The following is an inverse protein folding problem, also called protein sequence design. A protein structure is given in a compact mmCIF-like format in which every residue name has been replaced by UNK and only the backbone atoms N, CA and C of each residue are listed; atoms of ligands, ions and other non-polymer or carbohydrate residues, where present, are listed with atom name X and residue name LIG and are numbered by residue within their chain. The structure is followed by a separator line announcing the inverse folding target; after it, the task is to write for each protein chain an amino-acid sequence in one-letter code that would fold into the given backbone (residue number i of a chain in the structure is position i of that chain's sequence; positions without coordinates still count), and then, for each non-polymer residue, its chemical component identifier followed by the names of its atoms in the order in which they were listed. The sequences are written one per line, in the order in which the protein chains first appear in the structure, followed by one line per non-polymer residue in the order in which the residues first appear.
data_IF_127904206111
#
_entry.id   IF_127904206111
#
_cell.length_a   1.000
_cell.length_b   1.000
_cell.length_c   1.000
_cell.angle_alpha   90.00
_cell.angle_beta   90.00
_cell.angle_gamma   90.00
#
_symmetry.space_group_name_H-M   'P 1'
#
loop_
_entity.id
_entity.type
_entity.pdbx_description
1 polymer ?
#
# COMPACT_ATOMS: atom_id res chain seq x y z
N UNK A 1 -13.48 -18.60 16.55
CA UNK A 1 -12.96 -17.93 15.51
C UNK A 1 -11.85 -17.36 15.98
N UNK A 2 -10.42 -17.15 16.54
CA UNK A 2 -9.52 -16.31 16.87
C UNK A 2 -8.61 -16.22 15.64
N UNK A 3 -8.68 -15.22 15.50
CA UNK A 3 -7.24 -14.78 14.35
C UNK A 3 -6.40 -14.13 15.19
N UNK A 4 -5.10 -14.30 14.90
CA UNK A 4 -4.10 -13.51 15.52
C UNK A 4 -3.28 -12.20 14.46
N UNK A 5 -3.62 -10.80 14.26
CA UNK A 5 -3.18 -10.66 13.31
C UNK A 5 -1.97 -9.78 13.90
N UNK A 6 -0.31 -10.21 12.73
CA UNK A 6 0.63 -9.35 13.00
C UNK A 6 0.81 -8.17 12.37
N UNK A 7 0.87 -6.85 12.41
CA UNK A 7 1.20 -5.90 11.82
C UNK A 7 2.28 -4.96 12.09
N UNK A 8 3.34 -3.62 11.76
CA UNK A 8 4.57 -3.73 12.09
C UNK A 8 4.51 -2.32 11.40
N UNK A 9 4.05 -1.84 10.04
CA UNK A 9 4.35 -1.16 9.18
C UNK A 9 3.44 0.06 9.10
N UNK A 10 3.20 1.20 8.13
CA UNK A 10 2.21 1.78 7.83
C UNK A 10 1.53 1.28 6.37
N UNK A 11 1.89 0.55 5.52
CA UNK A 11 1.14 -0.08 4.70
C UNK A 11 0.15 -1.32 4.90
N UNK A 12 1.11 -1.80 6.41
CA UNK A 12 0.03 -3.14 6.90
C UNK A 12 -0.82 -2.46 7.82
N UNK A 13 -1.18 -0.80 8.64
CA UNK A 13 -2.43 -0.42 9.29
C UNK A 13 -3.25 -0.43 8.41
N UNK A 14 -3.16 0.18 7.12
CA UNK A 14 -3.97 0.41 6.20
C UNK A 14 -4.47 -0.35 5.37
N UNK A 15 -3.95 -1.78 5.40
CA UNK A 15 -4.66 -2.56 4.84
C UNK A 15 -5.45 -3.66 5.91
N UNK A 16 -5.20 -3.38 6.89
CA UNK A 16 -5.27 -4.27 7.75
C UNK A 16 -6.88 -3.35 8.84
N UNK A 17 -7.42 -2.24 8.55
CA UNK A 17 -8.69 -1.73 8.67
C UNK A 17 -9.64 -2.09 8.23
N UNK A 18 -9.81 -1.73 6.94
CA UNK A 18 -10.78 -2.57 6.69
C UNK A 18 -10.92 -4.14 6.57
N UNK A 19 -10.12 -4.95 6.88
CA UNK A 19 -10.21 -6.74 6.94
C UNK A 19 -10.17 -6.76 8.60
N UNK A 20 -10.14 -5.71 9.39
CA UNK A 20 -10.25 -5.88 10.58
C UNK A 20 -11.71 -5.46 11.14
N UNK A 21 -12.60 -4.60 10.22
CA UNK A 21 -13.82 -4.31 10.49
C UNK A 21 -14.53 -5.12 9.87
N UNK A 22 -14.50 -5.69 8.60
CA UNK A 22 -15.18 -7.27 8.29
C UNK A 22 -14.85 -8.72 8.83
N UNK A 23 -13.53 -8.77 9.66
CA UNK A 23 -13.89 -9.83 10.18
C UNK A 23 -14.74 -9.50 12.09
N UNK A 24 -14.46 -8.20 12.27
CA UNK A 24 -15.75 -7.60 13.43
C UNK A 24 -16.98 -8.26 13.23
N UNK A 25 -17.41 -7.65 11.49
CA UNK A 25 -18.90 -7.79 11.51
C UNK A 25 -19.31 -9.35 11.09
N UNK A 26 -18.24 -10.32 10.85
CA UNK A 26 -18.44 -11.33 10.74
C UNK A 26 -18.34 -12.58 11.79
N UNK A 27 -18.23 -11.64 13.36
CA UNK A 27 -17.99 -12.08 14.65
C UNK A 27 -16.74 -13.30 14.92
N UNK A 28 -15.79 -12.47 13.89
CA UNK A 28 -14.47 -13.21 14.70
C UNK A 28 -13.41 -12.14 15.54
N UNK A 29 -13.37 -13.02 16.82
CA UNK A 29 -12.03 -12.71 17.94
C UNK A 29 -11.01 -12.22 17.34
N UNK A 30 -10.30 -10.76 16.65
CA UNK A 30 -9.23 -10.91 16.13
C UNK A 30 -8.28 -10.18 17.70
N UNK A 31 -7.18 -10.70 17.57
CA UNK A 31 -6.12 -10.59 18.67
C UNK A 31 -4.97 -9.53 17.23
N UNK A 32 -4.85 -8.13 18.00
CA UNK A 32 -3.89 -7.35 16.66
C UNK A 32 -2.35 -7.36 17.61
N UNK A 33 -1.65 -7.69 17.07
CA UNK A 33 0.28 -7.28 17.39
C UNK A 33 0.82 -6.67 16.80
N UNK A 34 1.09 -5.50 17.18
CA UNK A 34 2.44 -4.59 16.79
C UNK A 34 3.85 -4.67 17.06
N UNK A 35 4.39 -5.05 15.97
CA UNK A 35 5.90 -5.29 16.42
C UNK A 35 6.60 -4.27 16.64
N UNK A 36 6.15 -2.91 16.35
CA UNK A 36 7.29 -1.90 16.57
C UNK A 36 8.31 -1.60 15.17
N UNK A 37 7.90 -2.17 14.08
CA UNK A 37 9.18 -1.89 12.81
C UNK A 37 9.02 -0.64 12.74
N UNK A 38 7.56 0.20 12.76
CA UNK A 38 7.69 1.58 12.39
C UNK A 38 7.24 2.08 13.80
N UNK A 39 8.00 2.96 14.47
CA UNK A 39 7.50 3.10 16.24
C UNK A 39 7.55 4.72 16.55
N UNK A 40 7.85 5.56 15.47
CA UNK A 40 7.12 6.84 15.95
C UNK A 40 5.54 6.99 15.54
N UNK A 41 5.12 7.90 16.56
CA UNK A 41 3.91 8.30 16.52
C UNK A 41 3.29 8.51 15.00
N UNK A 42 3.91 9.45 14.40
CA UNK A 42 3.38 9.98 13.09
C UNK A 42 3.44 8.80 11.98
N UNK A 43 4.01 7.48 12.21
CA UNK A 43 4.35 6.41 11.04
C UNK A 43 3.48 5.26 11.68
N UNK A 44 2.77 5.22 13.22
CA UNK A 44 1.71 4.02 13.40
C UNK A 44 0.68 4.82 14.34
N UNK A 45 0.59 5.49 15.52
CA UNK A 45 -0.66 5.89 16.57
C UNK A 45 -1.74 6.61 15.35
N UNK A 46 -0.66 7.56 15.22
CA UNK A 46 -1.89 8.22 13.60
C UNK A 46 -2.98 7.67 12.89
N UNK A 47 -2.34 6.45 12.77
CA UNK A 47 -3.19 5.30 11.95
C UNK A 47 -4.35 4.60 12.47
N UNK A 48 -3.69 4.04 13.61
CA UNK A 48 -5.17 3.88 14.62
C UNK A 48 -6.42 4.51 14.85
N UNK A 49 -5.97 5.84 15.06
CA UNK A 49 -6.54 7.07 15.26
C UNK A 49 -7.44 7.15 14.10
N UNK A 50 -6.98 7.69 13.10
CA UNK A 50 -7.64 8.01 11.56
C UNK A 50 -8.53 6.90 10.93
N UNK A 51 -7.76 5.83 10.97
CA UNK A 51 -8.47 4.65 10.12
C UNK A 51 -9.69 3.62 11.25
N UNK A 52 -10.08 4.07 12.45
CA UNK A 52 -11.23 3.19 13.18
C UNK A 52 -10.60 1.99 13.72
N UNK A 53 -9.06 1.61 13.46
CA UNK A 53 -7.99 0.54 13.80
C UNK A 53 -8.26 0.49 15.67
N UNK A 54 -8.81 -0.73 15.96
CA UNK A 54 -8.50 -0.77 17.25
C UNK A 54 -7.30 -1.25 18.19
N UNK A 55 -7.22 -0.52 19.35
CA UNK A 55 -5.93 -0.23 19.61
C UNK A 55 -5.04 -2.17 19.46
N UNK A 56 -4.11 -1.69 19.56
CA UNK A 56 -3.17 -3.70 19.35
C UNK A 56 -3.56 -4.09 20.48
N UNK A 57 -3.97 -5.41 20.72
CA UNK A 57 -3.75 -5.94 22.14
C UNK A 57 -2.72 -6.69 22.58
N UNK A 58 -1.47 -6.22 21.93
CA UNK A 58 -0.13 -6.56 21.85
C UNK A 58 0.71 -5.03 21.28
N UNK A 59 1.88 -4.42 21.57
CA UNK A 59 2.65 -3.60 21.31
C UNK A 59 4.27 -4.54 22.12
N UNK A 60 5.07 -4.87 20.87
CA UNK A 60 6.42 -5.14 20.94
C UNK A 60 7.22 -4.32 21.45
N UNK A 61 7.01 -3.50 21.03
CA UNK A 61 8.02 -1.89 20.85
C UNK A 61 9.53 -1.95 20.86
N UNK A 62 10.42 -3.04 19.83
CA UNK A 62 11.31 -3.51 19.39
C UNK A 62 12.15 -2.64 18.98
N UNK A 63 11.65 -1.77 18.22
CA UNK A 63 12.01 -0.90 17.06
C UNK A 63 12.94 -1.05 16.65
N UNK A 64 13.01 -2.49 15.71
CA UNK A 64 13.74 -2.84 14.75
C UNK A 64 12.95 -3.43 13.64
N UNK A 65 14.13 -3.53 12.20
CA UNK A 65 13.31 -4.13 11.30
C UNK A 65 13.82 -5.72 11.04
N UNK A 66 14.46 -5.90 11.90
CA UNK A 66 15.00 -7.32 11.94
C UNK A 66 14.45 -8.52 12.28
N UNK A 67 13.59 -9.22 11.24
CA UNK A 67 13.06 -10.52 11.38
C UNK A 67 13.37 -11.45 12.89
N UNK A 68 14.30 -11.66 12.36
CA UNK A 68 15.26 -12.67 13.11
C UNK A 68 14.98 -12.40 14.83
N UNK A 69 15.20 -10.90 15.35
CA UNK A 69 14.88 -10.24 16.57
C UNK A 69 13.16 -10.25 16.55
N UNK A 70 12.57 -9.83 16.09
CA UNK A 70 10.62 -9.83 16.10
C UNK A 70 10.07 -11.34 16.43
N UNK A 71 10.70 -12.46 15.65
CA UNK A 71 10.14 -13.98 15.62
C UNK A 71 9.73 -14.30 17.06
N UNK A 72 10.40 -14.25 18.33
CA UNK A 72 10.46 -14.93 19.08
C UNK A 72 9.55 -14.43 20.23
N UNK A 73 9.54 -12.98 19.83
CA UNK A 73 8.36 -12.18 21.02
C UNK A 73 7.24 -12.27 19.82
N UNK A 74 7.04 -12.56 18.94
CA UNK A 74 5.57 -12.71 18.36
C UNK A 74 5.67 -14.33 19.01
N UNK A 75 5.98 -15.20 18.72
CA UNK A 75 5.85 -16.40 18.68
C UNK A 75 5.18 -16.88 20.42
N UNK A 76 5.82 -16.21 20.95
CA UNK A 76 5.82 -15.98 22.59
C UNK A 76 4.21 -15.69 22.58
N UNK A 77 3.81 -14.46 22.11
CA UNK A 77 2.18 -14.54 21.72
C UNK A 77 1.39 -14.82 21.27
N UNK A 78 1.61 -15.82 20.21
CA UNK A 78 1.29 -16.64 19.79
C UNK A 78 0.39 -17.99 20.72
N UNK A 79 2.12 -18.23 21.38
CA UNK A 79 1.61 -19.33 22.19
C UNK A 79 0.46 -18.82 22.96
N UNK A 80 0.42 -17.86 24.05
CA UNK A 80 -0.76 -17.38 25.00
C UNK A 80 -1.47 -17.27 24.44
N UNK A 81 -1.94 -16.71 23.18
CA UNK A 81 -3.06 -16.57 22.83
C UNK A 81 -3.92 -18.03 22.11
N UNK A 82 -3.47 -18.76 21.48
CA UNK A 82 -3.41 -19.91 21.10
C UNK A 82 -4.57 -19.73 20.02
N UNK A 83 -4.82 -18.80 19.09
CA UNK A 83 -5.13 -18.61 18.00
C UNK A 83 -5.55 -19.77 17.03
N UNK A 84 -6.80 -19.86 16.54
CA UNK A 84 -6.60 -20.34 15.48
C UNK A 84 -5.87 -20.51 13.99
N UNK A 85 -5.83 -19.06 13.90
CA UNK A 85 -4.85 -18.87 12.43
C UNK A 85 -3.88 -17.55 12.96
N UNK A 86 -2.99 -17.34 12.62
CA UNK A 86 -2.42 -16.46 11.94
C UNK A 86 -2.43 -15.40 10.98
N UNK A 87 -2.31 -13.92 10.59
CA UNK A 87 -2.98 -13.44 9.58
C UNK A 87 -1.83 -12.69 9.16
N UNK A 88 -1.45 -12.42 8.40
CA UNK A 88 -0.35 -11.61 7.83
C UNK A 88 -0.13 -10.79 6.73
N UNK A 89 -0.15 -9.26 6.61
CA UNK A 89 0.11 -9.04 5.16
C UNK A 89 1.19 -8.41 4.47
N UNK A 90 1.20 -8.50 3.18
CA UNK A 90 2.24 -8.23 2.19
C UNK A 90 3.82 -8.85 2.60
N UNK A 91 4.48 -8.28 2.32
CA UNK A 91 6.16 -8.26 2.53
C UNK A 91 7.09 -7.92 3.24
N UNK A 92 6.84 -7.14 3.92
CA UNK A 92 7.33 -6.73 5.77
C UNK A 92 8.20 -7.40 6.03
N UNK A 93 9.44 -7.22 6.55
CA UNK A 93 10.06 -8.10 8.20
C UNK A 93 9.06 -8.49 8.41
N UNK A 94 7.96 -7.32 9.14
CA UNK A 94 6.86 -7.86 10.19
C UNK A 94 6.00 -8.94 9.91
N UNK A 95 6.07 -8.94 8.61
CA UNK A 95 5.04 -10.21 7.57
C UNK A 95 6.02 -11.94 7.87
N UNK A 96 6.99 -11.60 7.62
CA UNK A 96 7.91 -12.72 7.73
C UNK A 96 8.56 -13.27 9.45
N UNK A 97 8.28 -12.31 10.14
CA UNK A 97 8.60 -12.47 11.56
C UNK A 97 7.40 -13.43 11.74
N UNK A 98 6.38 -12.64 11.48
CA UNK A 98 4.49 -13.12 11.73
C UNK A 98 4.43 -14.80 11.39
N UNK A 99 5.03 -14.41 10.05
CA UNK A 99 5.14 -16.07 9.21
C UNK A 99 5.83 -16.91 9.62
N UNK A 100 7.12 -16.84 10.12
CA UNK A 100 7.78 -18.16 10.64
C UNK A 100 7.70 -18.36 12.55
N UNK A 101 6.78 -16.82 13.31
CA UNK A 101 6.51 -17.36 14.46
C UNK A 101 5.51 -18.03 14.71
N UNK A 102 4.25 -18.17 13.36
CA UNK A 102 3.34 -19.14 13.45
C UNK A 102 3.71 -20.23 12.82
N UNK A 103 4.46 -20.98 12.02
CA UNK A 103 5.07 -21.98 11.88
C UNK A 103 5.80 -22.89 13.04
N UNK A 104 6.64 -22.24 14.17
CA UNK A 104 7.54 -22.32 14.74
C UNK A 104 6.27 -22.82 15.86
N UNK A 105 5.09 -22.34 16.30
CA UNK A 105 3.92 -22.45 16.96
C UNK A 105 3.09 -23.41 16.54
N UNK A 106 3.00 -24.32 15.49
CA UNK A 106 2.09 -24.76 14.40
C UNK A 106 0.62 -24.46 14.17
N UNK A 107 0.74 -23.31 14.20
CA UNK A 107 -0.85 -22.80 13.79
C UNK A 107 -0.63 -22.44 12.33
N UNK A 108 -2.16 -22.70 11.77
CA UNK A 108 -1.94 -22.16 10.43
C UNK A 108 -1.71 -20.62 10.23
N UNK A 109 -1.29 -20.49 8.64
CA UNK A 109 -0.84 -18.50 8.20
C UNK A 109 -1.71 -18.25 7.24
N UNK A 110 -2.86 -17.45 7.15
CA UNK A 110 -3.26 -16.99 6.01
C UNK A 110 -1.95 -15.74 5.60
N UNK A 111 -1.94 -15.29 4.53
CA UNK A 111 -1.60 -14.49 3.85
C UNK A 111 -1.54 -13.02 2.94
N UNK A 112 -2.21 -12.50 3.51
CA UNK A 112 -2.93 -11.27 2.69
C UNK A 112 -2.13 -10.56 1.72
N UNK A 113 -2.66 -10.58 0.29
CA UNK A 113 -1.29 -9.88 -0.92
C UNK A 113 -0.44 -11.07 -1.48
N UNK A 114 -1.11 -12.31 -1.08
CA UNK A 114 0.26 -12.73 -2.03
C UNK A 114 -0.06 -13.20 -3.22
N UNK A 115 0.89 -13.75 -3.49
CA UNK A 115 1.53 -14.22 -5.25
C UNK A 115 2.07 -13.02 -6.06
N UNK A 116 2.06 -11.57 -5.40
CA UNK A 116 2.95 -10.89 -6.20
C UNK A 116 4.37 -10.91 -6.05
N UNK A 117 5.16 -11.08 -7.47
CA UNK A 117 6.65 -10.98 -7.55
C UNK A 117 6.92 -9.72 -8.47
N UNK A 118 8.29 -9.05 -7.93
CA UNK A 118 8.96 -8.08 -8.46
C UNK A 118 10.44 -8.76 -9.72
N UNK A 119 10.32 -9.93 -9.30
CA UNK A 119 11.11 -10.71 -10.06
C UNK A 119 12.78 -9.73 -10.09
N UNK A 120 12.78 -9.05 -8.63
CA UNK A 120 14.69 -8.90 -8.02
C UNK A 120 14.30 -9.41 -6.76
N UNK A 121 15.06 -10.59 -7.33
CA UNK A 121 16.05 -10.98 -5.82
C UNK A 121 17.08 -10.34 -5.00
N UNK A 122 17.60 -9.02 -5.32
CA UNK A 122 18.28 -8.06 -4.68
C UNK A 122 16.85 -7.50 -3.54
N UNK A 123 16.22 -7.39 -3.93
CA UNK A 123 15.18 -6.84 -3.15
C UNK A 123 14.81 -7.74 -1.86
N UNK A 124 15.06 -7.07 -0.43
CA UNK A 124 14.71 -7.90 0.44
C UNK A 124 13.09 -8.61 0.68
N UNK A 125 12.49 -7.33 0.55
CA UNK A 125 10.59 -7.41 -0.02
C UNK A 125 10.43 -8.60 -0.76
N UNK A 126 11.37 -9.05 -1.89
CA UNK A 126 10.77 -10.28 -2.74
C UNK A 126 11.11 -11.83 -2.37
N UNK A 127 12.12 -11.51 -1.17
CA UNK A 127 12.75 -12.28 -0.41
C UNK A 127 11.52 -13.06 0.78
N UNK A 128 11.18 -11.82 1.24
CA UNK A 128 10.04 -12.39 2.38
C UNK A 128 8.33 -12.24 1.87
N UNK A 129 8.34 -12.31 0.45
CA UNK A 129 7.19 -12.67 -0.28
C UNK A 129 7.29 -13.81 -0.47
N UNK A 130 8.27 -14.59 -1.10
CA UNK A 130 8.79 -16.14 -1.52
C UNK A 130 8.15 -16.72 -0.38
N UNK A 131 8.92 -16.93 0.95
CA UNK A 131 9.14 -17.56 2.13
C UNK A 131 7.21 -17.46 2.67
N UNK A 132 6.97 -16.32 2.74
CA UNK A 132 5.43 -16.29 3.45
C UNK A 132 4.58 -16.67 3.01
N UNK A 133 4.81 -16.81 1.45
CA UNK A 133 3.74 -17.89 0.70
C UNK A 133 4.06 -18.97 0.34
N UNK A 134 5.05 -19.91 0.40
CA UNK A 134 5.74 -20.97 1.06
C UNK A 134 5.13 -21.64 2.30
N UNK A 135 5.20 -20.44 3.28
CA UNK A 135 4.41 -21.49 4.55
C UNK A 135 3.34 -20.83 4.64
N UNK A 136 2.35 -20.26 4.13
CA UNK A 136 1.29 -20.05 4.43
C UNK A 136 0.13 -20.79 3.77
N UNK A 137 -1.12 -21.52 4.55
CA UNK A 137 -2.27 -22.70 4.41
C UNK A 137 -3.05 -21.86 3.73
N UNK A 138 -3.35 -20.67 3.65
CA UNK A 138 -4.03 -19.51 2.96
C UNK A 138 -3.52 -18.65 2.08
N UNK A 139 -3.40 -18.51 0.60
CA UNK A 139 -3.08 -17.75 0.06
C UNK A 139 -4.10 -16.63 -0.37
N UNK A 140 -4.48 -14.97 -0.02
CA UNK A 140 -5.50 -14.22 -0.73
C UNK A 140 -4.65 -13.20 -1.68
N UNK A 141 -5.19 -13.57 -2.94
CA UNK A 141 -4.40 -13.45 -3.90
C UNK A 141 -4.95 -11.94 -4.61
N UNK A 142 -4.33 -10.57 -4.78
CA UNK A 142 -5.20 -9.72 -5.47
C UNK A 142 -5.99 -10.11 -6.98
N UNK A 143 -5.07 -10.48 -7.68
CA UNK A 143 -5.10 -11.31 -9.33
C UNK A 143 -5.04 -12.38 -9.41
N UNK A 144 -5.41 -12.68 -10.99
CA UNK A 144 -5.13 -13.82 -11.69
C UNK A 144 -3.60 -14.34 -11.57
N UNK A 145 -3.11 -13.06 -11.62
CA UNK A 145 -1.71 -13.15 -11.85
C UNK A 145 -0.93 -13.98 -11.15
N UNK A 146 -1.18 -12.95 -9.52
CA UNK A 146 -0.69 -13.40 -8.43
C UNK A 146 -1.01 -15.11 -8.37
N UNK A 147 -2.45 -15.70 -8.77
CA UNK A 147 -3.09 -16.67 -8.47
C UNK A 147 -1.67 -18.02 -9.28
N UNK A 148 -1.81 -17.33 -10.62
CA UNK A 148 -0.96 -18.56 -11.62
C UNK A 148 0.72 -18.31 -11.26
N UNK A 149 1.38 -17.53 -10.53
CA UNK A 149 2.62 -17.36 -9.99
C UNK A 149 2.71 -18.37 -8.68
N UNK A 150 1.81 -18.64 -7.81
CA UNK A 150 1.77 -19.49 -6.56
C UNK A 150 1.76 -20.88 -7.41
N UNK A 151 0.87 -20.78 -8.25
CA UNK A 151 0.52 -22.13 -8.63
C UNK A 151 1.82 -22.87 -9.88
N UNK A 152 2.29 -21.97 -10.43
CA UNK A 152 3.58 -22.03 -10.91
C UNK A 152 5.10 -22.80 -10.52
N UNK A 153 4.89 -21.66 -8.94
CA UNK A 153 5.69 -22.25 -8.18
C UNK A 153 5.64 -23.20 -7.15
N UNK A 154 4.24 -24.22 -7.32
CA UNK A 154 4.17 -25.14 -6.84
C UNK A 154 3.47 -25.13 -5.05
N UNK A 155 3.18 -24.03 -4.55
CA UNK A 155 2.97 -23.72 -3.08
C UNK A 155 1.37 -24.76 -3.01
N UNK A 156 1.94 -25.47 -1.63
CA UNK A 156 0.75 -26.33 -0.90
C UNK A 156 0.05 -25.51 -0.23
N UNK A 157 -0.34 -24.53 -0.34
CA UNK A 157 -1.45 -23.89 0.34
C UNK A 157 -2.44 -23.52 -0.36
N UNK A 158 -3.60 -23.07 0.16
CA UNK A 158 -4.81 -23.04 -0.66
C UNK A 158 -5.02 -21.23 -1.55
N UNK A 159 -5.32 -21.15 -2.34
CA UNK A 159 -5.31 -20.08 -3.11
C UNK A 159 -6.29 -19.19 -3.53
N UNK A 160 -6.90 -18.37 -2.89
CA UNK A 160 -8.25 -17.58 -2.95
C UNK A 160 -7.70 -16.30 -4.00
N UNK A 161 -8.18 -16.03 -4.93
CA UNK A 161 -8.13 -14.60 -5.67
C UNK A 161 -9.88 -13.71 -5.09
N UNK A 162 -9.18 -12.85 -4.41
CA UNK A 162 -10.11 -12.30 -3.65
C UNK A 162 -10.50 -10.10 -3.99
N UNK A 163 -9.23 -10.04 -4.96
CA UNK A 163 -9.13 -8.72 -5.03
C UNK A 163 -8.06 -8.19 -3.90
N UNK A 164 -7.65 -7.07 -3.83
CA UNK A 164 -7.01 -6.50 -3.10
C UNK A 164 -7.18 -5.58 -1.90
N UNK A 165 -6.74 -5.40 -1.13
CA UNK A 165 -7.29 -4.71 0.38
C UNK A 165 -7.17 -3.07 0.23
N UNK A 166 -6.08 -2.97 -0.61
CA UNK A 166 -6.05 -1.20 -0.42
C UNK A 166 -6.84 -0.50 -1.85
N UNK A 167 -7.60 -1.83 -2.60
CA UNK A 167 -9.05 -1.15 -3.09
C UNK A 167 -10.07 -0.66 -1.96
N UNK A 168 -10.56 -2.03 -1.44
CA UNK A 168 -11.39 -1.57 0.03
C UNK A 168 -10.80 -0.89 1.36
N UNK A 169 -9.66 -0.53 1.12
CA UNK A 169 -9.14 0.89 2.09
C UNK A 169 -9.19 2.25 1.09
N UNK A 170 -9.37 2.11 -0.26
CA UNK A 170 -9.18 3.41 -0.75
C UNK A 170 -10.90 3.66 -1.19
N UNK A 171 -11.71 2.87 -1.30
CA UNK A 171 -13.40 2.63 -1.43
C UNK A 171 -13.80 3.56 0.21
N UNK A 172 -13.57 2.81 1.32
CA UNK A 172 -13.50 2.89 2.63
C UNK A 172 -13.34 4.51 3.18
N UNK A 173 -11.76 5.21 2.68
CA UNK A 173 -11.61 5.69 3.32
C UNK A 173 -11.42 7.48 2.20
N UNK A 174 -11.61 7.21 0.71
CA UNK A 174 -11.86 8.11 -0.02
C UNK A 174 -12.85 9.14 0.47
N UNK A 175 -13.94 8.78 0.57
CA UNK A 175 -15.53 9.41 1.55
C UNK A 175 -15.14 10.54 2.62
N UNK A 176 -14.37 9.43 3.55
CA UNK A 176 -13.93 10.08 4.79
C UNK A 176 -12.72 10.98 5.05
N UNK A 177 -12.11 10.77 3.81
CA UNK A 177 -11.14 11.54 3.81
C UNK A 177 -10.62 12.96 2.95
N UNK A 178 -12.26 13.42 2.32
CA UNK A 178 -12.64 14.00 1.30
C UNK A 178 -13.78 15.08 2.86
N UNK A 179 -14.37 14.53 3.46
CA UNK A 179 -14.97 15.03 4.64
C UNK A 179 -14.09 15.79 5.94
N UNK A 180 -13.56 14.79 6.25
CA UNK A 180 -12.48 15.45 7.27
C UNK A 180 -11.37 16.69 6.98
N UNK A 181 -10.63 16.47 5.98
CA UNK A 181 -9.74 16.97 5.44
C UNK A 181 -10.08 17.73 3.96
N UNK A 182 -10.56 18.86 3.91
CA UNK A 182 -11.53 19.74 2.82
C UNK A 182 -10.11 20.26 2.26
N UNK A 183 -10.37 20.40 0.82
CA UNK A 183 -8.82 20.43 0.24
C UNK A 183 -9.74 22.29 -0.59
N UNK A 184 -8.37 23.30 -0.67
CA UNK A 184 -8.64 24.46 -0.52
C UNK A 184 -8.87 25.02 -2.50
N UNK A 185 -9.39 23.69 -3.24
CA UNK A 185 -9.18 23.98 -4.62
C UNK A 185 -10.64 23.05 -4.96
N UNK A 186 -10.51 23.66 -6.21
CA UNK A 186 -11.63 22.59 -6.61
C UNK A 186 -11.59 21.50 -7.06
N UNK A 187 -12.39 20.51 -6.93
CA UNK A 187 -12.01 19.05 -7.77
C UNK A 187 -11.80 19.22 -9.78
N UNK A 188 -10.61 18.63 -9.70
CA UNK A 188 -10.38 18.68 -11.05
C UNK A 188 -9.40 19.66 -11.28
N UNK A 189 -9.40 20.63 -10.81
CA UNK A 189 -8.44 21.90 -11.42
C UNK A 189 -6.88 21.99 -10.86
N UNK A 190 -6.62 21.00 -10.11
CA UNK A 190 -4.96 20.71 -10.26
C UNK A 190 -4.46 19.91 -10.12
N UNK A 191 -3.02 19.32 -10.47
CA UNK A 191 -2.04 17.92 -10.35
C UNK A 191 -1.85 17.87 -9.31
N UNK A 192 -1.81 16.61 -8.37
CA UNK A 192 -0.76 16.46 -7.70
C UNK A 192 0.52 15.58 -7.62
N UNK A 193 1.75 16.07 -7.20
CA UNK A 193 2.85 15.71 -7.99
C UNK A 193 3.16 14.91 -6.30
N UNK A 194 3.97 13.52 -5.95
CA UNK A 194 4.54 13.11 -5.21
C UNK A 194 5.72 12.07 -5.69
N UNK A 195 6.95 12.66 -5.31
CA UNK A 195 8.56 12.15 -5.99
C UNK A 195 8.97 11.86 -4.43
N UNK A 196 9.62 10.86 -4.23
CA UNK A 196 9.97 10.50 -3.44
C UNK A 196 11.12 8.75 -3.20
N UNK A 197 11.07 8.66 -4.29
CA UNK A 197 11.80 7.29 -4.71
C UNK A 197 13.23 7.76 -4.69
N UNK A 198 14.08 7.26 -4.02
CA UNK A 198 16.14 7.67 -4.25
C UNK A 198 16.49 7.95 -5.50
N UNK A 199 15.96 6.81 -6.39
CA UNK A 199 16.41 6.94 -7.76
C UNK A 199 15.93 8.32 -8.33
N UNK A 200 14.66 8.57 -8.37
CA UNK A 200 14.29 10.40 -8.44
C UNK A 200 14.58 11.10 -7.92
N UNK A 201 14.82 10.92 -6.38
CA UNK A 201 15.59 12.22 -5.80
C UNK A 201 17.35 12.66 -6.26
N UNK A 202 17.95 11.74 -6.84
CA UNK A 202 19.25 11.76 -6.80
C UNK A 202 19.54 12.53 -8.39
N UNK A 203 20.50 13.44 -8.98
CA UNK A 203 20.73 13.96 -9.81
C UNK A 203 20.93 12.69 -10.93
N UNK A 204 20.95 13.09 -12.07
CA UNK A 204 20.19 14.36 -12.75
C UNK A 204 18.44 14.05 -12.83
N UNK A 205 17.93 13.10 -12.49
CA UNK A 205 16.81 12.69 -12.63
C UNK A 205 16.02 13.55 -11.91
N UNK A 206 15.87 14.26 -10.70
CA UNK A 206 15.64 15.31 -9.23
C UNK A 206 15.27 16.45 -10.55
N UNK A 207 16.22 16.70 -11.83
CA UNK A 207 16.10 18.11 -11.92
C UNK A 207 15.55 18.07 -13.17
N UNK A 208 15.68 17.03 -13.65
CA UNK A 208 14.58 16.72 -15.33
C UNK A 208 13.16 16.98 -14.79
N UNK A 209 12.78 16.27 -13.42
CA UNK A 209 11.01 16.13 -12.96
C UNK A 209 10.83 17.62 -12.66
N UNK A 210 11.76 18.47 -11.94
CA UNK A 210 11.56 19.65 -11.92
C UNK A 210 11.13 20.58 -12.79
N UNK A 211 11.99 20.00 -14.15
CA UNK A 211 11.69 20.83 -15.14
C UNK A 211 10.30 20.54 -16.10
N UNK A 212 9.96 19.28 -15.29
CA UNK A 212 8.48 18.60 -16.22
C UNK A 212 7.59 19.05 -15.37
N UNK A 213 7.64 19.27 -14.34
CA UNK A 213 6.76 19.72 -13.03
C UNK A 213 6.64 21.20 -13.99
N UNK A 214 7.37 22.32 -13.82
CA UNK A 214 7.31 23.74 -14.44
C UNK A 214 6.66 23.52 -15.52
N UNK A 215 6.54 22.86 -16.44
CA UNK A 215 5.91 22.82 -17.96
C UNK A 215 4.85 22.48 -18.11
N UNK A 216 4.22 22.20 -16.65
CA UNK A 216 2.63 21.92 -16.60
C UNK A 216 1.76 22.90 -16.28
N UNK A 217 0.96 23.15 -17.44
CA UNK A 217 -0.06 24.67 -16.99
C UNK A 217 -0.97 24.81 -16.09
N UNK A 218 -1.02 24.06 -15.33
CA UNK A 218 -2.10 23.43 -14.48
C UNK A 218 -1.65 24.28 -13.02
N UNK A 219 -2.30 24.11 -11.72
CA UNK A 219 -1.70 24.13 -10.69
C UNK A 219 -0.89 22.89 -10.00
N UNK A 220 0.24 22.80 -9.69
CA UNK A 220 0.52 21.62 -9.45
C UNK A 220 0.92 21.91 -7.64
N UNK A 221 0.24 20.61 -6.65
CA UNK A 221 0.59 20.64 -5.27
C UNK A 221 1.18 19.73 -4.99
N UNK A 222 1.95 19.39 -3.96
CA UNK A 222 3.52 18.91 -4.07
C UNK A 222 3.98 18.85 -2.83
N UNK A 223 3.03 18.07 -2.30
CA UNK A 223 3.15 16.78 -0.79
C UNK A 223 4.91 16.60 -0.81
N UNK A 224 6.06 17.10 -0.41
CA UNK A 224 7.13 17.07 -0.89
C UNK A 224 7.69 16.75 0.59
N UNK A 225 8.82 15.27 0.32
CA UNK A 225 9.23 14.42 1.11
C UNK A 225 10.48 15.36 1.81
N UNK A 226 10.95 15.30 3.38
CA UNK A 226 11.65 16.07 3.59
C UNK A 226 13.22 15.63 2.57
N UNK A 227 13.74 14.42 2.49
CA UNK A 227 14.30 14.49 1.70
C UNK A 227 14.77 14.84 0.16
N UNK A 228 13.24 14.80 -0.37
CA UNK A 228 13.20 15.58 -1.55
C UNK A 228 12.98 16.98 -1.39
N UNK A 229 12.83 17.49 -0.52
CA UNK A 229 12.90 19.08 -0.35
C UNK A 229 14.34 19.82 -0.35
N UNK A 230 15.29 18.93 0.71
CA UNK A 230 16.49 19.15 1.12
C UNK A 230 17.53 19.02 -0.38
N UNK A 231 17.06 18.13 -1.37
CA UNK A 231 17.62 18.30 -2.51
C UNK A 231 17.23 19.51 -3.43
N UNK A 232 16.01 19.64 -3.45
CA UNK A 232 15.98 20.82 -4.20
C UNK A 232 15.93 22.00 -3.48
N UNK A 233 16.96 22.06 -2.56
CA UNK A 233 17.35 23.09 -2.19
C UNK A 233 19.04 23.35 -2.49
N UNK A 234 19.60 22.31 -2.01
CA UNK A 234 20.56 21.69 -2.29
C UNK A 234 21.22 21.77 -3.53
N UNK A 235 20.40 21.49 -5.07
CA UNK A 235 20.61 21.52 -6.05
C UNK A 235 20.18 23.01 -6.42
N UNK A 236 19.70 23.93 -6.02
CA UNK A 236 18.88 25.47 -6.52
C UNK A 236 17.80 25.32 -7.53
N UNK A 237 17.23 23.78 -7.04
CA UNK A 237 16.07 23.68 -8.26
C UNK A 237 15.02 24.74 -8.54
N UNK A 238 14.94 26.14 -9.57
CA UNK A 238 13.60 26.87 -9.47
C UNK A 238 12.40 26.01 -9.61
N UNK A 239 11.39 26.43 -8.91
CA UNK A 239 10.30 25.99 -9.36
C UNK A 239 9.23 26.63 -9.44
N UNK A 240 8.37 26.91 -10.43
CA UNK A 240 7.27 28.02 -11.10
C UNK A 240 6.55 28.45 -10.20
N UNK A 241 5.88 29.69 -9.88
CA UNK A 241 5.01 30.05 -9.24
C UNK A 241 3.40 29.25 -8.76
N UNK A 242 3.34 28.57 -10.05
CA UNK A 242 1.80 27.43 -9.99
C UNK A 242 2.37 25.97 -9.52
N UNK A 243 3.61 25.67 -9.51
CA UNK A 243 4.02 24.50 -8.58
C UNK A 243 3.90 24.59 -6.61
N UNK A 244 3.29 24.37 -6.04
CA UNK A 244 3.00 24.40 -4.81
C UNK A 244 3.51 23.49 -3.83
N UNK A 245 5.33 23.70 -3.32
CA UNK A 245 4.99 22.46 -2.26
C UNK A 245 4.57 22.61 -0.77
N UNK A 246 3.75 21.83 -0.24
CA UNK A 246 3.48 21.91 0.54
C UNK A 246 4.02 20.72 1.83
N UNK A 247 3.71 20.63 3.11
CA UNK A 247 4.42 19.88 3.90
C UNK A 247 3.58 18.26 3.63
N UNK A 248 5.15 17.50 4.16
CA UNK A 248 4.11 16.02 3.81
C UNK A 248 2.96 15.79 4.65
N UNK A 249 1.84 14.80 3.88
CA UNK A 249 0.88 14.54 4.26
C UNK A 249 0.90 13.47 4.74
N UNK A 250 -0.56 13.55 5.60
CA UNK A 250 -1.08 11.83 6.31
C UNK A 250 -1.63 11.16 5.43
N UNK A 251 -1.77 10.04 5.41
CA UNK A 251 -2.58 9.09 4.25
C UNK A 251 -4.14 9.35 3.85
N UNK A 252 -4.69 9.88 4.87
CA UNK A 252 -6.49 11.05 4.63
C UNK A 252 -5.95 12.01 4.11
N UNK A 253 -5.38 12.94 4.50
CA UNK A 253 -4.82 14.22 3.46
C UNK A 253 -4.33 13.56 2.18
N UNK A 254 -3.61 12.92 1.91
CA UNK A 254 -2.82 12.52 0.44
C UNK A 254 -4.73 12.26 0.30
N UNK A 255 -5.19 10.89 0.42
CA UNK A 255 -6.25 10.56 -0.35
C UNK A 255 -7.14 11.23 -0.40
N UNK A 256 -7.67 12.66 0.24
CA UNK A 256 -8.72 13.19 0.33
C UNK A 256 -8.11 14.44 -1.29
N UNK A 257 -6.54 15.05 -1.03
CA UNK A 257 -6.49 15.98 -2.45
C UNK A 257 -6.48 15.02 -3.61
N UNK A 258 -5.43 13.93 -3.11
CA UNK A 258 -5.69 12.71 -4.88
C UNK A 258 -6.71 12.28 -5.40
N UNK A 259 -7.09 12.26 -4.79
CA UNK A 259 -9.00 11.34 -4.90
C UNK A 259 -9.93 12.82 -5.67
N UNK A 260 -9.67 14.13 -5.64
CA UNK A 260 -10.36 14.94 -6.01
C UNK A 260 -8.97 15.99 -7.54
N UNK A 261 -7.90 15.66 -7.90
CA UNK A 261 -6.78 15.89 -8.44
C UNK A 261 -7.31 15.53 -9.88
N UNK A 262 -6.67 16.46 -10.97
CA UNK A 262 -7.26 16.57 -12.46
C UNK A 262 -6.41 15.26 -12.75
N UNK A 263 -5.28 15.35 -12.68
CA UNK A 263 -3.80 13.88 -12.44
C UNK A 263 -3.13 14.21 -11.34
N UNK A 264 -2.55 12.80 -11.07
CA UNK A 264 -1.99 12.14 -10.18
C UNK A 264 -0.42 11.87 -11.04
N UNK A 265 0.70 13.02 -10.43
CA UNK A 265 2.21 12.66 -10.85
C UNK A 265 2.95 12.19 -10.10
N UNK A 266 3.24 10.84 -10.36
CA UNK A 266 3.76 10.01 -9.00
C UNK A 266 5.07 8.70 -9.58
N UNK A 267 6.18 8.44 -8.45
CA UNK A 267 6.94 7.10 -8.39
C UNK A 267 6.32 6.32 -7.40
N UNK A 268 4.92 6.77 -6.90
CA UNK A 268 4.83 5.63 -5.57
C UNK A 268 4.00 4.81 -6.04
N UNK A 269 4.36 3.46 -6.01
CA UNK A 269 3.75 2.01 -6.67
C UNK A 269 2.36 1.89 -6.19
N UNK A 270 2.15 2.28 -4.55
CA UNK A 270 0.73 2.62 -4.03
C UNK A 270 -0.37 3.92 -4.63
N UNK A 271 0.17 4.89 -4.81
CA UNK A 271 -0.82 6.06 -5.02
C UNK A 271 -1.13 5.30 -6.65
N UNK A 272 -0.09 4.87 -7.66
CA UNK A 272 -1.06 4.99 -9.19
C UNK A 272 -2.18 3.49 -9.09
N UNK A 273 -2.29 2.77 -8.03
CA UNK A 273 -3.41 2.07 -8.09
C UNK A 273 -4.87 2.56 -7.58
N UNK A 274 -4.00 3.58 -6.30
CA UNK A 274 -5.00 4.50 -5.77
C UNK A 274 -5.62 5.27 -6.41
N UNK A 275 -4.96 6.22 -7.54
CA UNK A 275 -5.72 7.06 -8.27
C UNK A 275 -6.37 6.28 -9.68
N UNK A 276 -5.61 4.89 -9.38
CA UNK A 276 -6.96 4.58 -10.60
C UNK A 276 -8.45 3.93 -9.94
N UNK A 277 -8.36 3.73 -8.55
CA UNK A 277 -9.88 3.74 -8.14
C UNK A 277 -10.19 4.65 -7.70
N UNK A 278 -9.58 5.86 -7.41
CA UNK A 278 -10.16 7.16 -7.71
C UNK A 278 -10.87 7.80 -8.23
N UNK A 279 -10.44 7.29 -10.13
CA UNK A 279 -10.73 7.43 -10.90
C UNK A 279 -10.22 8.64 -11.87
N UNK A 280 -9.28 8.91 -11.01
CA UNK A 280 -8.26 10.14 -11.48
C UNK A 280 -7.01 9.66 -12.47
N UNK A 281 -6.91 10.18 -13.45
CA UNK A 281 -5.24 9.49 -14.64
C UNK A 281 -4.68 9.84 -13.74
N UNK A 282 -2.89 8.74 -14.01
CA UNK A 282 -1.82 9.04 -13.61
C UNK A 282 -1.03 8.99 -14.58
N UNK A 283 0.03 9.76 -14.02
CA UNK A 283 1.00 9.73 -14.94
C UNK A 283 2.41 9.26 -14.27
N UNK A 284 3.32 7.96 -14.48
CA UNK A 284 4.42 7.78 -13.34
C UNK A 284 5.68 8.00 -13.98
N UNK A 285 6.10 8.25 -12.99
CA UNK A 285 7.67 9.43 -13.53
C UNK A 285 8.46 7.94 -12.98
N UNK A 286 8.74 6.81 -13.91
CA UNK A 286 9.51 5.62 -13.70
C UNK A 286 9.60 5.10 -14.55
N UNK A 287 10.70 4.14 -14.85
CA UNK A 287 10.46 3.40 -16.38
C UNK A 287 9.54 2.03 -16.33
N UNK A 288 9.42 1.75 -15.58
CA UNK A 288 8.57 0.46 -15.38
C UNK A 288 7.54 0.10 -14.11
N UNK A 289 6.61 -0.12 -14.22
CA UNK A 289 5.64 -0.64 -13.43
C UNK A 289 4.67 -1.84 -13.11
N UNK A 290 4.56 -2.31 -12.01
CA UNK A 290 4.33 -3.61 -11.63
C UNK A 290 2.97 -3.42 -12.09
N UNK A 291 2.00 -2.25 -11.66
CA UNK A 291 0.76 -2.05 -12.41
C UNK A 291 0.49 -1.79 -14.14
N UNK A 292 1.10 -2.89 -14.49
CA UNK A 292 0.96 -3.08 -16.06
C UNK A 292 -0.26 -2.86 -16.72
N UNK A 293 -1.71 -3.36 -15.67
CA UNK A 293 -3.04 -3.20 -16.64
C UNK A 293 -3.47 -2.05 -16.25
N UNK A 294 -2.94 -0.45 -15.16
CA UNK A 294 -3.13 -0.03 -15.80
C UNK A 294 -2.79 1.35 -16.91
N UNK A 295 -1.68 0.80 -17.07
CA UNK A 295 -1.29 1.18 -18.59
C UNK A 295 -2.11 1.21 -19.52
N UNK A 296 -1.88 -0.77 -19.67
CA UNK A 296 -2.81 -1.49 -20.84
C UNK A 296 -4.05 -0.75 -20.92
N UNK A 297 -5.06 -0.37 -19.64
CA UNK A 297 -6.31 0.32 -20.44
C UNK A 297 -5.95 1.70 -20.89
N UNK A 298 -4.76 2.77 -20.58
CA UNK A 298 -4.74 3.92 -20.94
C UNK A 298 -4.99 5.14 -19.69
N UNK A 299 -5.11 4.22 -18.30
CA UNK A 299 -5.47 4.98 -16.86
C UNK A 299 -4.31 5.39 -16.91
N UNK A 300 -2.75 5.32 -16.71
CA UNK A 300 -2.04 5.20 -16.22
C UNK A 300 -0.68 5.12 -17.63
N UNK A 301 0.06 6.57 -17.35
CA UNK A 301 1.38 6.78 -18.42
C UNK A 301 2.40 6.86 -18.06
N UNK A 302 3.28 5.84 -18.52
CA UNK A 302 4.92 5.96 -17.77
C UNK A 302 5.87 6.58 -19.12
N UNK A 303 6.57 8.04 -17.61
CA UNK A 303 7.32 8.61 -18.28
C UNK A 303 8.48 8.56 -18.19
N UNK A 304 9.33 8.06 -17.46
CA UNK A 304 10.00 8.28 -16.48
C UNK A 304 10.10 9.20 -16.07
N UNK A 305 11.45 10.30 -15.71
CA UNK A 305 12.71 11.43 -15.73
C UNK A 305 12.13 12.42 -16.97
N UNK A 306 11.77 12.10 -18.29
CA UNK A 306 11.56 12.88 -19.26
C UNK A 306 10.83 14.08 -19.18
N UNK A 307 11.24 15.56 -18.68
CA UNK A 307 10.35 17.03 -18.66
C UNK A 307 9.18 17.17 -19.95
N UNK A 308 9.55 16.43 -20.91
CA UNK A 308 8.49 17.08 -22.06
C UNK A 308 7.51 15.78 -22.15
N UNK A 309 7.96 15.10 -21.55
CA UNK A 309 7.02 13.70 -21.93
C UNK A 309 5.89 13.75 -20.97
N UNK A 310 6.82 14.51 -19.04
CA UNK A 310 6.04 14.56 -18.19
C UNK A 310 4.69 15.57 -18.94
N UNK A 311 5.14 16.68 -19.04
CA UNK A 311 4.01 17.62 -19.65
C UNK A 311 2.97 17.15 -20.38
N UNK A 312 3.82 16.80 -21.52
CA UNK A 312 2.39 16.14 -22.43
C UNK A 312 1.31 15.15 -22.08
N UNK A 313 2.18 14.51 -20.95
CA UNK A 313 1.35 12.67 -21.01
C UNK A 313 0.08 13.81 -19.77
N UNK A 314 0.79 14.58 -18.70
CA UNK A 314 -0.23 15.24 -17.97
C UNK A 314 -1.18 15.96 -18.51
N UNK A 315 -1.05 16.67 -19.81
CA UNK A 315 -2.31 17.69 -20.46
C UNK A 315 -3.19 16.97 -21.24
N UNK A 316 -2.89 15.49 -21.95
CA UNK A 316 -3.30 14.70 -22.63
C UNK A 316 -3.74 13.49 -21.39
N UNK A 317 -3.78 13.30 -20.17
CA UNK A 317 -4.13 12.62 -19.43
C UNK A 317 -6.24 12.38 -19.19
N UNK A 318 -6.55 11.11 -19.28
CA UNK A 318 -7.95 11.21 -19.58
C UNK A 318 -8.05 9.54 -18.31
N UNK A 319 -9.18 9.62 -18.21
CA UNK A 319 -10.00 7.86 -17.51
C UNK A 319 -10.35 7.41 -18.66
N UNK A 320 -9.92 6.19 -19.03
CA UNK A 320 -10.38 5.68 -20.17
C UNK A 320 -11.90 5.30 -20.05
N UNK A 321 -13.15 5.56 -20.82
CA UNK A 321 -14.23 5.44 -20.71
C UNK A 321 -14.48 3.78 -20.35
N UNK A 322 -15.65 3.47 -19.26
CA UNK A 322 -16.21 2.30 -19.13
C UNK A 322 -14.46 1.25 -18.01
N UNK A 323 -14.35 2.27 -17.50
CA UNK A 323 -12.71 1.47 -16.40
C UNK A 323 -13.61 0.67 -15.82
N UNK A 324 -12.31 -0.56 -16.64
CA UNK A 324 -12.47 -2.06 -15.61
C UNK A 324 -12.15 -2.39 -14.37
N UNK A 325 -12.65 -3.49 -13.89
CA UNK A 325 -12.24 -3.69 -12.36
C UNK A 325 -10.69 -4.09 -12.04
N UNK A 326 -10.13 -3.60 -11.92
CA UNK A 326 -8.62 -4.18 -11.78
C UNK A 326 -8.23 -3.87 -10.36
N UNK A 327 -7.39 -5.04 -9.97
CA UNK A 327 -6.66 -5.26 -8.84
C UNK A 327 -8.09 -5.65 -7.65
N UNK A 328 -9.45 -5.56 -7.89
CA UNK A 328 -10.56 -5.85 -7.20
C UNK A 328 -11.62 -4.51 -7.22
N UNK A 329 -12.50 -4.94 -6.44
CA UNK A 329 -13.53 -4.24 -6.66
C UNK A 329 -13.98 -3.33 -5.75
N UNK A 330 -13.08 -3.82 -4.45
CA UNK A 330 -13.62 -2.92 -2.64
C UNK A 330 -13.93 -3.63 -1.63
N UNK A 331 -13.78 -5.16 -2.24
CA UNK A 331 -14.75 -6.11 -1.36
C UNK A 331 -13.72 -7.18 -1.00
N UNK A 332 -12.77 -7.27 -1.13
CA UNK A 332 -11.76 -8.50 -1.05
C UNK A 332 -11.50 -8.66 0.57
N UNK A 333 -11.66 -7.72 1.36
CA UNK A 333 -11.93 -7.99 3.03
C UNK A 333 -12.90 -8.71 3.31
N UNK A 334 -13.93 -8.46 2.94
CA UNK A 334 -15.41 -9.16 2.91
C UNK A 334 -15.07 -11.02 2.73
N UNK A 335 -14.54 -11.10 1.82
CA UNK A 335 -14.14 -11.87 0.82
C UNK A 335 -13.17 -13.18 1.32
N UNK A 336 -12.44 -12.14 2.26
CA UNK A 336 -11.50 -12.94 3.17
C UNK A 336 -12.24 -13.00 4.61
N UNK A 337 -12.61 -12.85 5.05
CA UNK A 337 -13.82 -13.04 6.10
C UNK A 337 -14.50 -14.24 5.85
N UNK A 338 -15.45 -14.50 5.52
CA UNK A 338 -15.79 -15.47 4.79
C UNK A 338 -14.93 -16.93 4.09
N UNK A 339 -14.23 -16.73 3.80
CA UNK A 339 -13.45 -17.50 3.60
C UNK A 339 -12.96 -18.05 4.41
N UNK A 340 -12.26 -17.34 5.55
CA UNK A 340 -11.97 -17.62 7.32
C UNK A 340 -12.74 -18.50 7.78
N UNK A 341 -13.63 -17.77 8.01
CA UNK A 341 -14.84 -18.18 8.76
C UNK A 341 -15.48 -19.78 8.41
N UNK A 342 -15.27 -19.92 6.52
CA UNK A 342 -15.70 -21.08 6.31
C UNK A 342 -15.06 -21.79 6.65
N UNK A 343 -13.58 -21.96 6.37
CA UNK A 343 -12.69 -22.60 6.06
C UNK A 343 -12.12 -23.61 7.68
N UNK A 344 -12.22 -22.29 8.24
CA UNK A 344 -11.49 -22.42 10.09
C UNK A 344 -12.88 -23.29 11.10
N UNK A 345 -12.87 -24.37 11.68
CA UNK A 345 -13.66 -24.98 12.00
C UNK A 345 -13.89 -23.96 13.14
N UNK A 346 -15.11 -23.54 14.16
CA UNK A 346 -15.19 -23.18 15.59
C UNK A 346 -15.16 -24.02 16.32
N UNK A 347 -13.68 -23.70 16.90
CA UNK A 347 -13.84 -24.54 18.65
C UNK A 347 -15.02 -24.95 19.45
#
# INVERSE_FOLDING_TARGET
MKVFTVVGNRPQFIKAAPLSAALREAGVDEVVLHTGQHWFHTMSQVFFDQLGLAEPSYRLDLHTSDPEAMQPAIAGRIAAESPDIVLVYGDTNSTLAGARAATDAAIPLAHVEAGLRSGDLEMPEEHNRIETDRLAWLLFCPDDRSRRTLEGEGVMGRIYVVGDVMADASRLFAPLARAAFPVPHSPGSYVVATIHRQANVDQPRLGRIVDGLNRIDDMVVFPVHPRTRARIQEERLTLGDHVRLIEPLSYLELASLASQAKVVVTDSGGLQKEAYWYGVPCVTVRPSTEWVDTVAVGANVLVDADPIALADAVAAATMPPGRPVLYGDGHASERIAQVLVATIPSR
#
